data_IF_297753499420
#
_entry.id   IF_297753499420
#
_cell.length_a   1.000
_cell.length_b   1.000
_cell.length_c   1.000
_cell.angle_alpha   90.00
_cell.angle_beta   90.00
_cell.angle_gamma   90.00
#
_symmetry.space_group_name_H-M   'P 1'
#
loop_
_entity.id
_entity.type
_entity.pdbx_description
1 polymer ?
#
# COMPACT_ATOMS: atom_id res chain seq x y z
N UNK A 1 -14.86 29.43 31.60
CA UNK A 1 -15.07 28.16 31.54
C UNK A 1 -14.70 27.86 29.43
N UNK A 2 -14.85 28.83 28.67
CA UNK A 2 -14.88 28.15 27.22
C UNK A 2 -13.21 27.33 26.94
N UNK A 3 -12.47 28.19 27.79
CA UNK A 3 -10.84 27.66 27.31
C UNK A 3 -11.16 25.96 27.81
N UNK A 4 -11.36 25.51 28.25
CA UNK A 4 -11.80 24.05 29.00
C UNK A 4 -11.88 23.40 27.99
N UNK A 5 -13.28 23.91 27.60
CA UNK A 5 -14.13 22.95 26.42
C UNK A 5 -13.13 22.87 25.15
N UNK A 6 -12.67 24.07 24.86
CA UNK A 6 -11.78 23.96 23.62
C UNK A 6 -10.70 22.84 24.23
N UNK A 7 -9.73 22.67 24.80
CA UNK A 7 -8.96 22.03 24.96
C UNK A 7 -9.08 20.42 24.71
N UNK A 8 -10.57 20.57 25.58
CA UNK A 8 -10.82 19.15 25.66
C UNK A 8 -11.73 18.26 24.49
N UNK A 9 -12.19 19.37 23.45
CA UNK A 9 -12.42 19.05 21.91
C UNK A 9 -10.91 18.32 21.14
N UNK A 10 -9.90 19.67 21.28
CA UNK A 10 -9.04 19.56 20.95
C UNK A 10 -8.31 17.82 20.79
N UNK A 11 -7.98 17.74 22.39
CA UNK A 11 -7.78 16.22 22.97
C UNK A 11 -8.67 15.09 22.02
N UNK A 12 -9.92 15.32 22.19
CA UNK A 12 -10.94 14.28 21.44
C UNK A 12 -10.56 14.14 19.96
N UNK A 13 -10.76 15.45 19.07
CA UNK A 13 -10.03 15.06 17.83
C UNK A 13 -8.39 14.57 17.44
N UNK A 14 -7.72 15.16 18.39
CA UNK A 14 -6.29 14.44 18.36
C UNK A 14 -6.36 12.81 18.48
N UNK A 15 -7.06 12.35 19.41
CA UNK A 15 -7.51 10.79 19.84
C UNK A 15 -8.18 10.03 18.71
N UNK A 16 -9.33 10.55 17.79
CA UNK A 16 -9.67 10.15 16.90
C UNK A 16 -8.89 9.85 15.62
N UNK A 17 -8.34 11.50 15.54
CA UNK A 17 -7.24 11.39 14.00
C UNK A 17 -5.63 10.41 14.41
N UNK A 18 -5.43 10.05 15.72
CA UNK A 18 -5.07 9.36 15.69
C UNK A 18 -4.94 7.85 15.51
N UNK A 19 -6.49 7.57 16.02
CA UNK A 19 -7.07 6.06 16.02
C UNK A 19 -7.34 5.43 14.82
N UNK A 20 -8.23 6.88 13.66
CA UNK A 20 -8.20 6.29 12.36
C UNK A 20 -7.14 6.40 11.53
N UNK A 21 -6.05 7.07 11.97
CA UNK A 21 -4.56 6.80 11.34
C UNK A 21 -4.21 5.51 11.89
N UNK A 22 -4.06 5.15 12.54
CA UNK A 22 -3.66 3.51 12.50
C UNK A 22 -4.35 2.64 12.48
N UNK A 23 -5.61 3.28 11.90
CA UNK A 23 -6.81 1.63 11.51
C UNK A 23 -6.28 1.98 9.90
N UNK A 24 -6.03 3.44 9.15
CA UNK A 24 -5.67 2.77 7.89
C UNK A 24 -4.21 2.46 7.69
N UNK A 25 -3.28 2.97 8.64
CA UNK A 25 -1.84 2.19 8.60
C UNK A 25 -1.96 0.72 8.45
N UNK A 26 -2.89 -0.36 9.52
CA UNK A 26 -3.66 -1.41 9.42
C UNK A 26 -3.87 -1.81 8.22
N UNK A 27 -5.39 -0.95 7.71
CA UNK A 27 -5.48 -1.87 6.19
C UNK A 27 -4.82 -1.54 5.17
N UNK A 28 -3.58 -0.29 4.99
CA UNK A 28 -2.47 -0.77 4.12
C UNK A 28 -1.87 -1.74 4.32
N UNK A 29 -1.33 -2.25 5.51
CA UNK A 29 -0.43 -3.26 5.72
C UNK A 29 -1.15 -4.15 5.33
N UNK A 30 -2.42 -4.64 5.48
CA UNK A 30 -2.79 -6.00 5.09
C UNK A 30 -2.99 -5.42 3.79
N UNK A 31 -3.22 -5.28 3.18
CA UNK A 31 -3.68 -4.74 1.71
C UNK A 31 -2.10 -5.14 0.84
N UNK A 32 -0.81 -5.16 1.66
CA UNK A 32 0.57 -4.99 1.03
C UNK A 32 0.76 -6.73 1.41
N UNK A 33 0.29 -7.15 2.17
CA UNK A 33 0.74 -8.85 2.64
C UNK A 33 0.09 -9.83 1.76
N UNK A 34 -1.36 -9.23 1.35
CA UNK A 34 -2.23 -9.89 0.47
C UNK A 34 -1.46 -9.35 -1.23
N UNK A 35 -0.93 -8.33 -1.84
CA UNK A 35 -0.74 -7.86 -3.11
C UNK A 35 0.74 -8.87 -2.83
N UNK A 36 1.66 -8.81 -1.89
CA UNK A 36 2.72 -9.51 -1.92
C UNK A 36 2.52 -11.22 -2.14
N UNK A 37 1.70 -11.59 -1.30
CA UNK A 37 0.98 -13.24 -1.54
C UNK A 37 0.59 -13.06 -2.74
N UNK A 38 -0.14 -12.37 -3.41
CA UNK A 38 -0.76 -12.55 -4.71
C UNK A 38 0.51 -12.37 -6.07
N UNK A 39 0.98 -11.61 -5.29
CA UNK A 39 2.64 -11.75 -6.90
C UNK A 39 3.23 -13.01 -6.84
N UNK A 40 3.19 -13.24 -5.41
CA UNK A 40 3.65 -14.95 -5.98
C UNK A 40 3.20 -16.27 -6.26
N UNK A 41 2.19 -15.55 -6.58
CA UNK A 41 1.10 -16.77 -7.24
C UNK A 41 0.91 -16.26 -8.68
N UNK A 42 1.31 -15.12 -9.16
CA UNK A 42 1.10 -14.92 -10.47
C UNK A 42 2.73 -14.60 -11.29
N UNK A 43 3.28 -15.14 -12.20
CA UNK A 43 3.91 -15.08 -13.35
C UNK A 43 4.15 -14.02 -13.63
N UNK A 44 5.50 -12.86 -13.81
CA UNK A 44 5.58 -12.16 -14.89
C UNK A 44 4.98 -12.14 -15.61
N UNK A 45 5.08 -13.44 -16.68
CA UNK A 45 4.27 -13.44 -17.84
C UNK A 45 2.94 -13.44 -17.93
N UNK A 46 2.19 -13.84 -17.41
CA UNK A 46 0.70 -13.30 -16.81
C UNK A 46 0.31 -11.98 -16.33
N UNK A 47 1.24 -11.08 -15.64
CA UNK A 47 0.98 -9.94 -15.54
C UNK A 47 1.48 -9.14 -16.88
N UNK A 48 2.17 -9.50 -17.87
CA UNK A 48 2.75 -8.65 -19.16
C UNK A 48 1.31 -9.30 -20.02
N UNK A 49 0.76 -10.62 -20.23
CA UNK A 49 -0.48 -10.63 -20.99
C UNK A 49 -1.82 -10.13 -20.70
N UNK A 50 -1.76 -10.36 -19.35
CA UNK A 50 -3.15 -9.22 -18.92
C UNK A 50 -2.90 -7.29 -18.90
N UNK A 51 -1.48 -6.93 -18.95
CA UNK A 51 -0.91 -5.88 -19.55
C UNK A 51 -1.55 -5.65 -20.90
N UNK A 52 -1.09 -6.67 -21.54
CA UNK A 52 -1.48 -6.79 -22.93
C UNK A 52 -2.44 -6.45 -23.30
N UNK A 53 -3.34 -7.65 -23.18
CA UNK A 53 -4.97 -7.56 -23.19
C UNK A 53 -5.69 -5.98 -22.98
N UNK A 54 -5.17 -5.58 -21.41
CA UNK A 54 -5.90 -4.48 -21.35
C UNK A 54 -5.62 -3.11 -22.29
N UNK A 55 -4.39 -2.39 -22.80
CA UNK A 55 -3.85 -1.98 -23.30
C UNK A 55 -3.67 -2.09 -24.37
N UNK A 56 -4.17 -2.99 -25.32
CA UNK A 56 -4.40 -3.72 -26.83
C UNK A 56 -5.41 -2.90 -27.61
N UNK A 57 -6.42 -2.42 -26.96
CA UNK A 57 -7.60 -1.81 -27.64
C UNK A 57 -7.13 0.05 -27.39
N UNK A 58 -6.92 0.41 -26.68
CA UNK A 58 -6.46 1.65 -25.95
C UNK A 58 -5.65 2.23 -27.22
N UNK A 59 -4.26 0.84 -27.20
CA UNK A 59 -3.25 1.59 -28.16
C UNK A 59 -3.42 1.11 -29.95
N UNK A 60 -4.67 0.83 -30.43
CA UNK A 60 -5.42 0.50 -31.73
C UNK A 60 -5.93 1.68 -31.79
N UNK A 61 -6.74 2.23 -31.07
CA UNK A 61 -7.17 3.60 -30.86
C UNK A 61 -6.59 4.87 -30.75
N UNK A 62 -5.84 5.30 -29.91
CA UNK A 62 -4.62 5.85 -29.88
C UNK A 62 -3.37 5.00 -29.53
N UNK A 63 -2.71 5.73 -30.70
CA UNK A 63 -0.46 4.61 -30.53
C UNK A 63 -0.13 5.91 -29.13
N UNK A 64 -0.51 6.63 -28.93
CA UNK A 64 0.48 7.97 -28.35
C UNK A 64 -0.42 7.76 -26.71
N UNK A 65 -1.22 7.11 -26.24
CA UNK A 65 -1.88 6.79 -25.20
C UNK A 65 -0.71 6.46 -24.22
N UNK A 66 -0.40 7.82 -23.53
CA UNK A 66 0.51 7.85 -22.62
C UNK A 66 0.92 6.78 -21.15
N UNK A 67 -0.86 6.07 -20.55
CA UNK A 67 -0.80 5.51 -19.46
C UNK A 67 -0.82 4.04 -20.25
N UNK A 68 -1.38 3.30 -21.37
CA UNK A 68 -1.20 2.23 -21.90
C UNK A 68 0.38 1.89 -22.72
N UNK A 69 0.62 2.81 -22.89
CA UNK A 69 2.42 2.91 -23.18
C UNK A 69 3.30 2.65 -21.80
N UNK A 70 3.21 3.43 -21.05
CA UNK A 70 3.92 3.44 -19.79
C UNK A 70 3.42 2.07 -18.76
N UNK A 71 2.16 1.38 -18.76
CA UNK A 71 2.09 0.37 -18.39
C UNK A 71 2.66 -0.97 -19.08
N UNK A 72 2.45 -0.93 -20.29
CA UNK A 72 3.02 -2.26 -21.49
C UNK A 72 4.72 -2.18 -21.23
N UNK A 73 5.30 -0.55 -21.10
CA UNK A 73 6.46 -0.46 -21.40
C UNK A 73 7.08 -1.38 -19.21
N UNK A 74 6.38 -0.60 -18.40
CA UNK A 74 6.23 -1.33 -16.90
C UNK A 74 6.22 -2.53 -16.84
N UNK A 75 5.51 -3.33 -17.62
CA UNK A 75 5.40 -4.99 -17.45
C UNK A 75 6.19 -5.88 -18.58
N UNK A 76 6.85 -4.74 -19.56
CA UNK A 76 7.96 -5.92 -20.29
C UNK A 76 9.38 -5.66 -19.65
N UNK A 77 9.67 -4.92 -18.60
CA UNK A 77 10.29 -5.10 -17.26
C UNK A 77 10.41 -5.78 -15.96
N UNK A 78 9.22 -6.25 -16.14
CA UNK A 78 9.15 -6.96 -15.05
C UNK A 78 10.26 -8.60 -15.51
N UNK A 79 11.19 -8.73 -14.60
CA UNK A 79 11.82 -10.06 -14.30
C UNK A 79 11.10 -10.57 -12.68
N UNK A 80 11.27 -12.48 -13.55
CA UNK A 80 11.03 -13.30 -12.46
C UNK A 80 12.17 -12.76 -10.68
N UNK A 81 13.21 -12.36 -10.56
CA UNK A 81 13.98 -11.89 -10.14
C UNK A 81 12.84 -10.32 -9.59
N UNK A 82 12.90 -9.47 -10.44
CA UNK A 82 12.58 -8.35 -9.50
C UNK A 82 10.61 -8.07 -8.71
N UNK A 83 10.09 -9.54 -9.33
CA UNK A 83 8.90 -10.00 -8.81
C UNK A 83 9.15 -10.66 -7.15
N UNK A 84 10.37 -10.96 -7.30
CA UNK A 84 10.45 -11.98 -6.11
C UNK A 84 10.80 -11.08 -4.91
N UNK A 85 11.53 -9.96 -5.82
CA UNK A 85 11.74 -9.04 -4.96
C UNK A 85 10.81 -8.10 -4.37
N UNK A 86 9.88 -7.83 -5.17
CA UNK A 86 8.38 -6.99 -4.88
C UNK A 86 7.69 -7.56 -4.15
N UNK A 87 7.33 -9.34 -4.10
CA UNK A 87 7.04 -9.38 -3.12
C UNK A 87 6.86 -9.87 -1.80
N UNK A 88 8.79 -9.94 -1.83
CA UNK A 88 9.07 -10.29 -0.81
C UNK A 88 9.29 -8.83 0.35
N UNK A 89 9.81 -8.01 -0.39
CA UNK A 89 9.69 -6.26 -0.52
C UNK A 89 8.27 -5.90 0.74
N UNK A 90 7.09 -5.97 -0.38
CA UNK A 90 5.88 -5.81 0.15
C UNK A 90 5.58 -6.40 1.34
N UNK A 91 5.80 -7.81 1.17
CA UNK A 91 5.38 -8.82 2.80
C UNK A 91 5.86 -7.90 3.89
N UNK A 92 7.30 -8.24 3.60
CA UNK A 92 8.12 -7.08 4.78
C UNK A 92 7.73 -5.97 5.25
N UNK A 93 7.11 -5.18 4.26
CA UNK A 93 6.47 -4.11 4.75
C UNK A 93 5.08 -3.97 4.99
N UNK A 94 4.15 -4.42 5.10
CA UNK A 94 3.12 -5.20 5.36
C UNK A 94 3.21 -5.64 6.62
N UNK A 95 4.29 -6.68 7.30
CA UNK A 95 4.24 -7.18 8.40
C UNK A 95 4.89 -5.85 9.52
N UNK A 96 5.69 -5.19 8.93
CA UNK A 96 6.06 -4.58 10.17
C UNK A 96 5.41 -3.43 10.04
N UNK A 97 4.26 -3.01 8.98
CA UNK A 97 3.18 -2.10 9.59
C UNK A 97 2.03 -2.86 10.30
N UNK A 98 1.69 -4.19 9.82
CA UNK A 98 0.63 -4.80 11.16
C UNK A 98 1.22 -5.16 12.36
N UNK A 99 2.63 -5.45 12.57
CA UNK A 99 3.23 -5.22 13.95
C UNK A 99 3.70 -3.94 14.74
N UNK A 100 3.66 -2.61 14.07
CA UNK A 100 2.95 -1.42 14.44
C UNK A 100 1.87 -1.57 14.55
N UNK A 101 1.32 -1.29 13.94
CA UNK A 101 -0.18 -1.44 14.39
C UNK A 101 -0.88 -1.73 15.83
N UNK A 102 -0.42 -3.33 15.84
CA UNK A 102 -0.66 -3.96 16.97
C UNK A 102 -0.20 -3.66 18.44
N UNK A 103 0.75 -2.81 17.79
CA UNK A 103 1.80 -2.10 19.30
C UNK A 103 1.27 -1.08 19.46
N UNK A 104 0.88 -0.16 18.63
CA UNK A 104 0.29 1.42 18.98
C UNK A 104 -0.93 0.75 19.60
N UNK A 105 -2.02 -0.36 19.37
CA UNK A 105 -3.11 -0.44 19.64
C UNK A 105 -3.11 -1.05 20.96
N UNK A 106 -1.71 -1.45 21.78
CA UNK A 106 -1.56 -2.08 23.18
C UNK A 106 -0.78 -0.57 23.21
N UNK A 107 -0.27 0.22 23.25
CA UNK A 107 -0.12 1.49 23.54
C UNK A 107 1.21 1.79 24.08
N UNK A 108 2.08 0.67 22.86
CA UNK A 108 3.31 0.96 23.38
C UNK A 108 4.98 1.95 22.64
N UNK A 109 5.25 2.70 23.69
CA UNK A 109 5.46 3.56 23.47
C UNK A 109 6.85 3.85 22.50
N UNK A 110 7.49 2.85 22.01
CA UNK A 110 8.58 2.66 20.99
C UNK A 110 7.79 2.57 19.73
N UNK A 111 6.49 2.48 19.72
CA UNK A 111 5.61 2.22 18.15
C UNK A 111 5.24 4.00 17.55
N UNK A 112 5.41 4.74 18.90
CA UNK A 112 4.85 6.26 18.48
C UNK A 112 6.46 7.01 17.60
N UNK A 113 7.60 6.59 17.89
CA UNK A 113 8.32 7.47 17.00
C UNK A 113 7.97 6.58 14.96
N UNK A 114 8.32 5.22 15.12
CA UNK A 114 8.19 4.75 14.30
C UNK A 114 6.38 4.37 13.64
N UNK A 115 6.09 5.71 14.20
CA UNK A 115 4.58 5.86 13.25
C UNK A 115 4.67 7.34 12.29
N UNK A 116 5.82 7.55 12.28
CA UNK A 116 6.18 8.90 11.62
C UNK A 116 6.22 8.72 10.50
#
# INVERSE_FOLDING_TARGET
MERNMNSLRRQQLRERLFRISVLLKGLNGTLEILGGVALFAVSPAFILRTVALLTQDEIAEDPRDLVANSLRRAASHLSPASEHFAAIYLLSHGVIKIGLVGALLKHEIWAYPAAV
#
